data_IF_937894725127
#
_entry.id   IF_937894725127
#
_cell.length_a   1.000
_cell.length_b   1.000
_cell.length_c   1.000
_cell.angle_alpha   90.00
_cell.angle_beta   90.00
_cell.angle_gamma   90.00
#
_symmetry.space_group_name_H-M   'P 1'
#
loop_
_entity.id
_entity.type
_entity.pdbx_description
1 polymer ?
#
# COMPACT_ATOMS: atom_id res chain seq x y z
N UNK A 1 14.25 0.70 22.26
CA UNK A 1 13.45 -0.50 23.16
C UNK A 1 14.42 -1.37 23.63
N UNK A 2 14.77 -1.75 24.81
CA UNK A 2 15.78 -2.62 25.11
C UNK A 2 15.00 -4.22 24.91
N UNK A 3 13.89 -3.87 25.30
CA UNK A 3 13.61 -5.72 25.79
C UNK A 3 12.45 -6.01 24.12
N UNK A 4 12.69 -5.37 23.11
CA UNK A 4 12.44 -5.94 21.55
C UNK A 4 13.65 -6.61 21.21
N UNK A 5 13.06 -7.79 21.26
CA UNK A 5 13.47 -9.10 20.75
C UNK A 5 14.12 -9.02 19.50
N UNK A 6 15.33 -9.52 19.24
CA UNK A 6 16.01 -9.15 18.18
C UNK A 6 15.64 -9.78 16.20
N UNK A 7 14.79 -10.79 16.94
CA UNK A 7 13.66 -11.48 16.21
C UNK A 7 12.42 -10.75 15.61
N UNK A 8 11.91 -10.10 16.37
CA UNK A 8 10.70 -9.20 16.62
C UNK A 8 11.31 -7.69 15.74
N UNK A 9 12.90 -7.19 15.88
CA UNK A 9 13.33 -6.06 15.44
C UNK A 9 13.71 -6.89 13.62
N UNK A 10 14.21 -7.84 14.00
CA UNK A 10 14.06 -8.63 12.01
C UNK A 10 12.79 -8.58 11.53
N UNK A 11 11.60 -8.92 12.59
CA UNK A 11 10.40 -9.04 11.65
C UNK A 11 9.88 -7.37 11.31
N UNK A 12 10.08 -6.31 11.94
CA UNK A 12 9.64 -4.82 12.01
C UNK A 12 10.46 -4.63 10.99
N UNK A 13 12.11 -4.53 10.86
CA UNK A 13 12.45 -4.19 9.60
C UNK A 13 12.42 -4.88 7.92
N UNK A 14 12.07 -6.16 8.21
CA UNK A 14 11.26 -6.75 7.08
C UNK A 14 10.35 -6.20 6.60
N UNK A 15 9.03 -6.02 7.44
CA UNK A 15 7.82 -5.56 7.06
C UNK A 15 7.98 -3.91 6.81
N UNK A 16 8.57 -3.29 7.33
CA UNK A 16 9.07 -1.99 7.27
C UNK A 16 10.10 -1.16 5.70
N UNK A 17 10.70 -2.08 5.55
CA UNK A 17 11.28 -2.10 4.02
C UNK A 17 10.14 -2.87 2.80
N UNK A 18 9.65 -3.66 3.42
CA UNK A 18 8.75 -4.33 2.10
C UNK A 18 7.16 -3.98 2.16
N UNK A 19 6.64 -2.89 3.12
CA UNK A 19 6.00 -1.80 2.77
C UNK A 19 5.99 -0.31 2.58
N UNK A 20 7.28 -0.29 3.05
CA UNK A 20 7.70 0.95 2.39
C UNK A 20 7.92 1.13 1.05
N UNK A 21 8.64 -0.05 0.19
CA UNK A 21 9.50 0.17 -1.00
C UNK A 21 8.56 0.08 -2.14
N UNK A 22 7.19 -1.25 -1.92
CA UNK A 22 6.29 -2.06 -2.55
C UNK A 22 5.66 -0.64 -3.10
N UNK A 23 4.82 0.11 -2.31
CA UNK A 23 4.08 1.40 -3.15
C UNK A 23 4.63 2.45 -3.69
N UNK A 24 6.62 2.79 -3.53
CA UNK A 24 6.90 3.18 -4.07
C UNK A 24 7.15 2.61 -5.16
N UNK A 25 8.09 1.93 -5.72
CA UNK A 25 8.03 0.90 -7.06
C UNK A 25 6.71 1.29 -7.40
N UNK A 26 5.46 0.61 -7.34
CA UNK A 26 4.24 0.44 -7.64
C UNK A 26 3.77 1.77 -8.35
N UNK A 27 3.89 2.82 -7.04
CA UNK A 27 3.42 3.98 -7.68
C UNK A 27 4.42 4.78 -8.72
N UNK A 28 5.25 4.81 -8.73
CA UNK A 28 6.68 4.94 -9.51
C UNK A 28 5.96 4.57 -11.20
N UNK A 29 6.00 3.24 -10.89
CA UNK A 29 5.48 2.65 -12.29
C UNK A 29 4.66 3.06 -12.80
N UNK A 30 3.05 3.52 -12.34
CA UNK A 30 2.41 3.94 -12.26
C UNK A 30 2.51 4.84 -13.71
N UNK A 31 3.63 5.19 -13.98
CA UNK A 31 3.94 7.09 -14.72
C UNK A 31 5.14 5.90 -15.82
N UNK A 32 4.90 4.44 -15.66
CA UNK A 32 5.91 3.57 -17.11
C UNK A 32 5.45 3.50 -17.50
N UNK A 33 4.59 2.34 -16.49
CA UNK A 33 3.66 0.58 -16.95
C UNK A 33 4.67 -0.36 -17.33
N UNK A 34 5.72 -0.17 -17.01
CA UNK A 34 6.74 -1.57 -17.22
C UNK A 34 6.20 -2.84 -16.59
N UNK A 35 5.95 -2.81 -15.00
CA UNK A 35 5.13 -3.74 -14.60
C UNK A 35 4.07 -4.40 -14.92
N UNK A 36 3.35 -3.34 -15.36
CA UNK A 36 2.04 -3.72 -15.84
C UNK A 36 1.25 -2.45 -16.35
N UNK A 37 -0.08 -2.98 -17.53
CA UNK A 37 -0.73 -1.18 -17.38
C UNK A 37 -1.61 -1.18 -16.15
N UNK A 38 -1.14 -0.29 -15.29
CA UNK A 38 -2.33 -0.29 -14.10
C UNK A 38 -4.00 0.32 -14.04
N UNK A 39 -3.96 1.07 -15.86
CA UNK A 39 -5.01 1.44 -15.97
C UNK A 39 -6.27 0.40 -16.50
N UNK A 40 -5.46 -1.05 -16.35
CA UNK A 40 -6.62 -1.59 -16.59
C UNK A 40 -7.42 -2.62 -14.89
N UNK A 41 -6.85 -2.69 -14.32
CA UNK A 41 -7.32 -2.64 -12.66
C UNK A 41 -8.31 -1.40 -12.17
N UNK A 42 -8.29 -0.54 -12.82
CA UNK A 42 -9.57 0.83 -12.17
C UNK A 42 -10.87 0.56 -12.28
N UNK A 43 -11.54 0.04 -12.07
CA UNK A 43 -13.27 0.22 -11.47
C UNK A 43 -13.62 1.23 -12.74
N UNK A 44 -14.54 0.78 -13.45
CA UNK A 44 -15.84 2.10 -14.23
C UNK A 44 -16.30 3.24 -12.46
N UNK A 45 -16.39 2.62 -11.86
CA UNK A 45 -17.05 3.43 -10.56
C UNK A 45 -16.29 3.71 -10.57
N UNK A 46 -15.28 3.91 -10.07
CA UNK A 46 -14.04 4.76 -9.74
C UNK A 46 -14.06 6.30 -10.76
N UNK A 47 -14.16 6.05 -12.36
CA UNK A 47 -14.27 6.78 -13.13
C UNK A 47 -15.28 7.56 -13.49
N UNK A 48 -16.64 7.21 -12.99
CA UNK A 48 -18.10 7.76 -12.50
C UNK A 48 -17.93 8.91 -11.60
N UNK A 49 -17.53 8.14 -10.36
CA UNK A 49 -17.11 8.91 -8.93
C UNK A 49 -15.76 10.36 -9.12
N UNK A 50 -15.12 10.03 -9.79
CA UNK A 50 -13.91 10.84 -10.39
C UNK A 50 -13.97 11.24 -11.73
N UNK A 51 -13.89 11.97 -12.43
CA UNK A 51 -14.27 12.28 -13.67
C UNK A 51 -13.11 12.63 -14.05
N UNK A 52 -12.15 11.46 -14.15
CA UNK A 52 -10.57 12.19 -14.78
C UNK A 52 -10.46 11.09 -15.67
N UNK A 53 -9.85 10.93 -16.36
CA UNK A 53 -8.98 10.44 -17.64
C UNK A 53 -7.94 8.91 -16.56
N UNK A 54 -8.42 8.00 -16.82
CA UNK A 54 -7.93 6.34 -16.72
C UNK A 54 -6.21 6.64 -16.26
N UNK A 55 -5.37 7.18 -16.93
CA UNK A 55 -3.97 7.41 -17.20
C UNK A 55 -3.74 8.53 -15.69
N UNK A 56 -4.48 9.83 -15.85
CA UNK A 56 -4.51 10.87 -15.38
C UNK A 56 -4.93 10.40 -13.17
N UNK A 57 -6.27 9.50 -13.33
CA UNK A 57 -6.20 8.91 -12.12
C UNK A 57 -5.37 8.10 -11.35
N UNK A 58 -4.83 7.13 -12.11
CA UNK A 58 -3.54 6.00 -12.29
C UNK A 58 -2.04 6.94 -11.96
N UNK A 59 -2.03 8.32 -12.27
CA UNK A 59 -1.07 9.45 -11.95
C UNK A 59 -1.00 9.86 -10.07
N UNK A 60 -2.33 9.88 -10.19
CA UNK A 60 -2.58 10.44 -9.21
C UNK A 60 -2.55 9.27 -7.77
N UNK A 61 -2.85 8.67 -8.16
CA UNK A 61 -2.48 7.30 -7.20
C UNK A 61 -1.15 6.78 -7.23
N UNK A 62 -0.55 6.85 -8.16
CA UNK A 62 1.05 7.23 -7.85
C UNK A 62 1.52 7.36 -6.91
N UNK A 63 1.48 8.75 -7.15
CA UNK A 63 2.20 9.91 -6.43
C UNK A 63 1.52 9.44 -4.96
N UNK A 64 0.56 9.21 -4.06
CA UNK A 64 -0.12 8.97 -2.77
C UNK A 64 0.21 7.67 -2.24
N UNK A 65 0.46 6.52 -3.55
CA UNK A 65 1.38 5.46 -2.81
C UNK A 65 2.67 6.06 -2.66
N UNK A 66 3.70 6.47 -3.54
CA UNK A 66 5.03 6.97 -3.49
C UNK A 66 4.98 7.63 -1.92
N UNK A 67 3.89 8.57 -1.58
CA UNK A 67 4.07 9.28 -0.03
C UNK A 67 4.26 8.20 0.70
N UNK A 68 3.07 7.23 0.67
CA UNK A 68 2.48 6.50 1.68
C UNK A 68 3.49 5.38 2.06
N UNK A 69 4.83 4.97 1.05
CA UNK A 69 6.15 4.60 1.27
C UNK A 69 6.85 5.05 2.16
N UNK A 70 6.70 6.39 1.62
CA UNK A 70 8.04 7.09 2.25
C UNK A 70 7.58 7.59 3.57
N UNK A 71 6.30 7.71 3.47
CA UNK A 71 5.76 7.82 5.45
C UNK A 71 6.17 6.10 6.11
N UNK A 72 5.95 5.56 5.27
CA UNK A 72 6.59 4.22 6.28
C UNK A 72 8.04 4.36 6.66
N UNK A 73 8.78 3.93 5.78
CA UNK A 73 10.48 4.69 5.78
C UNK A 73 10.73 5.68 6.39
N UNK A 74 9.95 6.60 6.97
CA UNK A 74 10.49 7.72 7.70
C UNK A 74 10.05 7.12 9.05
N UNK A 75 10.31 8.27 10.12
CA UNK A 75 10.03 8.03 11.96
C UNK A 75 8.45 8.10 11.73
N UNK A 76 7.73 8.09 11.18
CA UNK A 76 6.43 8.10 11.67
C UNK A 76 6.10 6.73 10.74
N UNK A 77 6.72 5.62 10.97
CA UNK A 77 6.80 4.73 10.40
C UNK A 77 5.27 3.88 10.78
N UNK A 78 4.34 3.84 11.93
CA UNK A 78 3.03 3.93 13.02
C UNK A 78 1.89 4.47 12.16
N UNK A 79 1.69 5.42 11.44
CA UNK A 79 1.04 6.53 10.77
C UNK A 79 0.94 5.39 9.19
N UNK A 80 2.06 5.70 8.43
CA UNK A 80 2.49 5.27 7.37
C UNK A 80 1.64 4.11 7.34
N UNK A 81 1.88 3.23 8.21
CA UNK A 81 1.13 1.72 8.23
C UNK A 81 -0.41 1.53 8.51
N UNK A 82 -0.91 2.07 8.85
CA UNK A 82 -2.33 2.71 8.81
C UNK A 82 -2.55 3.13 7.51
N UNK A 83 -1.68 4.13 6.88
CA UNK A 83 -2.21 4.76 5.76
C UNK A 83 -2.28 3.88 5.01
N UNK A 84 -1.09 2.59 4.77
CA UNK A 84 -1.08 1.75 3.56
C UNK A 84 -2.08 0.56 3.98
N UNK A 85 -2.42 0.49 5.40
CA UNK A 85 -3.38 -0.69 5.30
C UNK A 85 -5.18 -0.16 4.63
N UNK A 86 -5.06 1.20 4.96
CA UNK A 86 -6.44 1.91 4.61
C UNK A 86 -6.35 1.98 2.92
N UNK A 87 -5.36 1.95 2.50
CA UNK A 87 -5.65 2.10 0.96
C UNK A 87 -5.29 1.11 0.50
N UNK A 88 -5.02 0.04 0.90
CA UNK A 88 -4.62 -1.69 0.51
C UNK A 88 -6.36 -1.86 0.54
N UNK A 89 -6.98 -1.88 1.35
CA UNK A 89 -7.96 -2.27 1.89
C UNK A 89 -9.20 -1.56 0.59
N UNK A 90 -8.72 -0.15 0.41
CA UNK A 90 -9.49 0.36 -0.88
C UNK A 90 -9.13 0.19 -2.26
N UNK A 91 -7.99 -0.12 -2.40
CA UNK A 91 -7.91 -0.85 -3.52
C UNK A 91 -8.39 -2.34 -3.62
N UNK A 92 -8.02 -2.77 -2.98
CA UNK A 92 -9.11 -4.58 -2.74
C UNK A 92 -10.68 -4.20 -3.11
N UNK A 93 -11.50 -3.17 -2.87
CA UNK A 93 -12.76 -2.73 -2.78
C UNK A 93 -12.77 -2.16 -4.47
N UNK A 94 -11.79 -1.47 -4.65
CA UNK A 94 -11.89 -1.03 -6.15
C UNK A 94 -11.60 -2.30 -7.34
N UNK A 95 -11.03 -3.52 -6.47
CA UNK A 95 -10.87 -4.67 -7.70
C UNK A 95 -12.29 -5.39 -7.18
N UNK A 96 -12.87 -5.38 -6.18
CA UNK A 96 -14.03 -6.30 -6.03
C UNK A 96 -15.05 -5.48 -7.08
N UNK A 97 -15.04 -4.38 -7.09
CA UNK A 97 -16.05 -3.59 -8.12
C UNK A 97 -16.21 -3.75 -9.37
N UNK A 98 -14.71 -4.06 -10.31
CA UNK A 98 -14.37 -4.45 -11.53
C UNK A 98 -15.16 -5.68 -11.70
N UNK A 99 -16.01 -6.67 -10.87
CA UNK A 99 -15.94 -8.18 -11.07
C UNK A 99 -15.06 -9.14 -11.56
N UNK A 100 -13.74 -8.13 -11.49
CA UNK A 100 -12.66 -9.58 -11.91
C UNK A 100 -11.34 -9.34 -10.70
N UNK A 101 -10.34 -9.98 -11.06
CA UNK A 101 -8.92 -9.77 -10.27
C UNK A 101 -9.42 -9.78 -8.49
N UNK A 102 -10.23 -10.95 -7.97
CA UNK A 102 -10.27 -11.22 -6.79
C UNK A 102 -9.03 -11.73 -6.20
N UNK A 103 -8.62 -12.73 -6.98
CA UNK A 103 -7.16 -12.71 -6.20
C UNK A 103 -6.08 -11.77 -5.68
N UNK A 104 -6.03 -10.85 -6.68
CA UNK A 104 -5.39 -9.38 -6.19
C UNK A 104 -6.02 -8.59 -5.26
N UNK A 105 -7.89 -8.78 -5.14
CA UNK A 105 -8.37 -8.10 -4.38
C UNK A 105 -7.90 -9.12 -2.59
N UNK A 106 -7.76 -10.13 -3.00
CA UNK A 106 -7.40 -11.35 -1.67
C UNK A 106 -5.78 -11.23 -1.54
N UNK A 107 -4.68 -11.08 -2.65
CA UNK A 107 -3.78 -10.08 -1.81
C UNK A 107 -3.62 -9.16 -1.15
N UNK A 108 -4.19 -8.20 -1.50
CA UNK A 108 -4.36 -6.83 -1.21
C UNK A 108 -4.64 -7.07 0.26
N UNK A 109 -5.80 -7.88 0.73
CA UNK A 109 -6.46 -7.92 2.06
C UNK A 109 -5.15 -8.70 2.57
N UNK A 110 -4.37 -9.33 2.36
CA UNK A 110 -3.27 -9.98 3.28
C UNK A 110 -1.92 -8.58 3.74
N UNK A 111 -1.63 -8.51 2.34
CA UNK A 111 -0.70 -7.14 3.02
C UNK A 111 -1.40 -6.02 3.63
N UNK A 112 -2.46 -5.98 3.53
CA UNK A 112 -2.93 -5.08 4.72
C UNK A 112 -2.91 -5.40 6.01
N UNK A 113 -3.25 -6.82 6.74
CA UNK A 113 -2.96 -7.44 7.84
C UNK A 113 -1.65 -7.08 7.76
N UNK A 114 -0.63 -7.61 6.78
CA UNK A 114 0.54 -7.36 7.26
C UNK A 114 1.01 -5.32 7.73
N UNK A 115 0.23 -4.70 7.11
CA UNK A 115 0.69 -3.54 7.63
C UNK A 115 0.27 -3.28 8.76
N UNK A 116 -0.87 -3.56 9.41
CA UNK A 116 -1.76 -3.72 10.64
C UNK A 116 -0.39 -4.20 11.72
N UNK A 117 0.26 -5.62 11.12
CA UNK A 117 1.07 -5.79 11.90
C UNK A 117 2.51 -5.10 12.14
N UNK A 118 2.68 -4.23 11.25
CA UNK A 118 3.73 -3.53 11.23
C UNK A 118 2.88 -2.67 12.04
N UNK A 119 2.26 -1.77 11.88
CA UNK A 119 1.55 -0.84 13.38
C UNK A 119 1.70 -1.07 14.37
N UNK A 120 1.58 -2.21 15.15
CA UNK A 120 1.23 -2.77 16.72
C UNK A 120 2.79 -2.86 16.59
N UNK A 121 3.50 -3.63 15.93
CA UNK A 121 5.10 -4.09 16.17
C UNK A 121 5.76 -2.70 16.37
N UNK A 122 5.28 -1.76 15.41
CA UNK A 122 5.93 -0.20 15.81
C UNK A 122 5.29 0.21 16.97
N UNK A 123 4.29 0.11 17.30
CA UNK A 123 3.90 0.99 18.57
C UNK A 123 4.62 -0.19 19.52
N UNK A 124 4.58 -1.26 19.87
CA UNK A 124 5.75 -2.22 20.88
C UNK A 124 7.26 -1.40 20.98
N UNK A 125 7.56 -1.13 19.85
CA UNK A 125 8.87 -1.09 19.26
C UNK A 125 9.03 0.76 19.64
N UNK A 126 8.17 1.74 19.82
CA UNK A 126 8.35 2.94 20.15
C UNK A 126 8.03 3.33 21.74
N UNK A 127 7.08 1.88 22.10
CA UNK A 127 6.99 2.48 24.21
C UNK A 127 8.05 2.46 25.01
#
# INVERSE_FOLDING_TARGET
MKDFDSRLDTAWWALRIGLGLAPIIAGADKFFNILTDWTMYLSPLATRVVPLRAATFMHIVGVVEMIAGIVVLSRWTRIGSWVVMAWLLGIAVNLLTTGMFYDLAVRDVEIAVGAFALSQLTAVREA
#
